data_IF_997432356318
#
_entry.id   IF_997432356318
#
_cell.length_a   1.000
_cell.length_b   1.000
_cell.length_c   1.000
_cell.angle_alpha   90.00
_cell.angle_beta   90.00
_cell.angle_gamma   90.00
#
_symmetry.space_group_name_H-M   'P 1'
#
loop_
_entity.id
_entity.type
_entity.pdbx_description
1 polymer ?
#
# COMPACT_ATOMS: atom_id res chain seq x y z
N UNK A 1 -6.30 12.27 -11.83
CA UNK A 1 -5.14 11.23 -11.77
C UNK A 1 -3.85 10.98 -10.80
N UNK A 2 -4.53 9.82 -9.89
CA UNK A 2 -4.04 9.53 -8.40
C UNK A 2 -3.11 8.43 -9.07
N UNK A 3 -1.90 8.44 -7.42
CA UNK A 3 -1.09 8.06 -7.35
C UNK A 3 -1.42 6.16 -7.57
N UNK A 4 -1.04 5.48 -9.13
CA UNK A 4 -0.81 4.52 -9.64
C UNK A 4 -0.15 3.96 -8.44
N UNK A 5 -0.53 2.84 -7.61
CA UNK A 5 -0.09 1.52 -6.68
C UNK A 5 1.13 0.83 -7.37
N UNK A 6 2.57 1.70 -8.13
CA UNK A 6 3.35 0.58 -8.00
C UNK A 6 3.77 -0.67 -7.69
N UNK A 7 3.48 -1.41 -8.35
CA UNK A 7 3.52 -2.84 -7.62
C UNK A 7 4.81 -3.28 -7.09
N UNK A 8 4.64 -3.59 -6.29
CA UNK A 8 6.49 -4.49 -5.28
C UNK A 8 7.26 -4.86 -6.11
N UNK A 9 7.06 -5.56 -7.13
CA UNK A 9 7.47 -5.65 -8.55
C UNK A 9 8.62 -4.69 -8.95
N UNK A 10 7.50 -3.35 -9.61
CA UNK A 10 8.63 -2.30 -10.33
C UNK A 10 9.49 -1.66 -9.19
N UNK A 11 8.54 -1.47 -7.78
CA UNK A 11 9.42 -1.26 -6.45
C UNK A 11 11.01 -1.82 -6.35
N UNK A 12 10.66 -3.39 -6.67
CA UNK A 12 12.23 -4.55 -6.71
C UNK A 12 13.07 -4.05 -7.74
N UNK A 13 12.45 -3.75 -8.99
CA UNK A 13 13.09 -2.99 -10.30
C UNK A 13 13.90 -2.39 -9.68
N UNK A 14 13.11 -1.19 -9.58
CA UNK A 14 13.68 0.30 -9.70
C UNK A 14 15.00 0.19 -8.59
N UNK A 15 14.78 -0.47 -7.15
CA UNK A 15 16.13 -0.42 -6.38
C UNK A 15 17.24 -1.17 -7.02
N UNK A 16 16.83 -2.43 -7.48
CA UNK A 16 17.85 -3.25 -8.30
C UNK A 16 18.82 -2.70 -9.68
N UNK A 17 17.54 -1.58 -10.12
CA UNK A 17 18.47 -0.62 -11.14
C UNK A 17 19.22 0.66 -10.51
N UNK A 18 19.03 0.73 -9.69
CA UNK A 18 20.09 1.89 -8.48
C UNK A 18 21.23 1.02 -7.99
N UNK A 19 20.67 0.38 -7.66
CA UNK A 19 22.16 -0.58 -6.91
C UNK A 19 23.09 -0.72 -8.10
N UNK A 20 22.75 -1.71 -9.09
CA UNK A 20 23.42 -1.75 -10.40
C UNK A 20 24.35 -0.78 -11.16
N UNK A 21 23.68 0.33 -11.17
CA UNK A 21 24.02 1.44 -11.60
C UNK A 21 25.00 1.90 -10.73
N UNK A 22 24.95 2.31 -9.56
CA UNK A 22 25.65 2.68 -8.79
C UNK A 22 27.24 1.54 -8.75
N UNK A 23 27.07 0.75 -8.78
CA UNK A 23 27.76 -0.47 -8.83
C UNK A 23 28.89 -0.36 -10.44
N UNK A 24 27.82 0.23 -11.36
CA UNK A 24 28.78 0.38 -12.57
C UNK A 24 29.54 1.69 -12.70
N UNK A 25 29.33 2.98 -11.78
CA UNK A 25 29.78 4.36 -11.43
C UNK A 25 30.91 3.70 -10.69
N UNK A 26 30.83 2.90 -9.74
CA UNK A 26 31.68 2.67 -8.36
C UNK A 26 33.40 1.84 -9.64
N UNK A 27 33.04 0.77 -10.46
CA UNK A 27 33.42 0.01 -11.13
C UNK A 27 34.27 1.12 -12.28
N UNK A 28 33.80 1.90 -12.90
CA UNK A 28 34.34 2.91 -13.82
C UNK A 28 35.26 3.78 -13.08
N UNK A 29 34.91 4.16 -12.21
CA UNK A 29 36.21 4.78 -11.28
C UNK A 29 37.35 3.87 -10.82
N UNK A 30 36.95 3.20 -10.48
CA UNK A 30 38.05 1.77 -10.01
C UNK A 30 39.01 1.10 -11.02
N UNK A 31 38.44 1.61 -12.41
CA UNK A 31 38.73 1.13 -13.23
C UNK A 31 39.94 2.25 -14.24
N UNK A 32 39.44 3.32 -13.80
CA UNK A 32 40.69 4.41 -14.37
C UNK A 32 41.88 3.93 -14.57
N UNK A 33 42.74 3.30 -13.73
CA UNK A 33 44.30 3.11 -13.61
C UNK A 33 44.36 1.83 -14.40
N UNK A 34 43.19 0.76 -14.26
CA UNK A 34 43.70 -0.31 -15.27
C UNK A 34 43.50 -0.19 -16.69
N UNK A 35 42.76 0.99 -17.12
CA UNK A 35 42.57 1.30 -18.13
C UNK A 35 43.63 1.88 -19.05
N UNK A 36 44.49 2.54 -17.68
CA UNK A 36 45.64 2.98 -18.41
C UNK A 36 47.01 1.77 -18.54
N UNK A 37 46.92 1.19 -17.91
CA UNK A 37 47.78 0.01 -17.86
C UNK A 37 47.46 -0.74 -19.21
N UNK A 38 46.35 -1.21 -19.88
CA UNK A 38 45.96 -1.80 -21.06
C UNK A 38 46.37 -0.89 -22.28
N UNK A 39 46.48 0.46 -21.91
CA UNK A 39 47.15 1.18 -23.41
C UNK A 39 47.97 0.65 -24.20
N UNK A 40 49.29 -0.05 -24.41
CA UNK A 40 49.82 -0.81 -24.52
C UNK A 40 49.45 -2.12 -25.14
N UNK A 41 48.54 -2.26 -24.63
CA UNK A 41 48.60 -3.99 -24.69
C UNK A 41 46.71 -4.12 -25.91
N UNK A 42 46.37 -3.42 -25.83
CA UNK A 42 44.95 -2.92 -26.40
C UNK A 42 44.98 -2.01 -27.66
N UNK A 43 44.43 -2.43 -28.34
CA UNK A 43 44.42 -1.11 -29.94
C UNK A 43 43.58 -0.33 -29.65
N UNK A 44 44.20 1.03 -29.74
CA UNK A 44 43.46 2.30 -29.68
C UNK A 44 42.07 2.79 -29.64
N UNK A 45 41.31 2.10 -30.84
CA UNK A 45 40.23 2.22 -30.97
C UNK A 45 39.06 1.55 -30.21
N UNK A 46 39.76 0.16 -29.65
CA UNK A 46 39.19 -0.46 -28.60
C UNK A 46 38.60 -0.43 -27.38
N UNK A 47 39.60 0.32 -26.77
CA UNK A 47 39.21 0.88 -25.25
C UNK A 47 37.95 1.96 -25.41
N UNK A 48 37.77 2.86 -26.02
CA UNK A 48 37.08 3.58 -26.24
C UNK A 48 35.40 2.81 -26.51
N UNK A 49 35.16 2.02 -27.38
CA UNK A 49 34.48 0.99 -27.71
C UNK A 49 33.72 0.27 -26.32
N UNK A 50 35.18 -0.54 -26.10
CA UNK A 50 35.13 -1.30 -24.89
C UNK A 50 34.46 -0.62 -23.50
N UNK A 51 34.60 0.62 -23.24
CA UNK A 51 34.07 1.61 -22.54
C UNK A 51 32.54 1.54 -22.53
N UNK A 52 32.40 1.80 -23.76
CA UNK A 52 30.44 1.99 -24.09
C UNK A 52 29.69 0.71 -23.93
N UNK A 53 30.32 -0.20 -24.53
CA UNK A 53 29.76 -1.62 -24.27
C UNK A 53 29.67 -2.14 -22.87
N UNK A 54 30.92 -2.26 -22.21
CA UNK A 54 30.96 -2.57 -20.69
C UNK A 54 30.13 -2.00 -19.85
N UNK A 55 29.77 0.00 -19.72
CA UNK A 55 29.68 0.52 -18.83
C UNK A 55 27.95 1.23 -19.52
N UNK A 56 27.90 1.31 -20.75
CA UNK A 56 26.87 2.24 -21.03
C UNK A 56 25.96 1.55 -20.64
N UNK A 57 25.29 0.60 -20.83
CA UNK A 57 23.98 -0.46 -20.37
C UNK A 57 23.69 0.01 -18.88
N UNK A 58 24.90 -0.40 -18.06
CA UNK A 58 24.91 -0.14 -16.80
C UNK A 58 24.72 1.49 -16.54
N UNK A 59 24.99 2.45 -16.92
CA UNK A 59 24.55 3.52 -16.67
C UNK A 59 23.31 4.20 -16.95
N UNK A 60 23.21 3.83 -18.37
CA UNK A 60 21.97 4.20 -18.68
C UNK A 60 20.54 3.28 -17.82
N UNK A 61 20.87 1.82 -17.16
CA UNK A 61 19.94 1.83 -16.15
C UNK A 61 19.72 2.25 -15.09
N UNK A 62 20.90 2.75 -14.48
CA UNK A 62 21.01 3.74 -13.46
C UNK A 62 20.40 5.07 -13.70
N UNK A 63 20.33 5.59 -14.66
CA UNK A 63 19.69 6.91 -15.00
C UNK A 63 18.37 6.10 -15.14
N UNK A 64 18.36 5.58 -15.65
CA UNK A 64 16.66 5.54 -15.87
C UNK A 64 15.42 4.92 -14.28
N UNK A 65 16.28 3.69 -13.82
CA UNK A 65 16.12 4.08 -12.37
C UNK A 65 15.10 5.65 -11.52
N UNK A 66 15.57 6.20 -11.93
CA UNK A 66 15.51 7.78 -11.30
C UNK A 66 14.46 8.43 -12.08
N UNK A 67 14.21 8.37 -13.07
CA UNK A 67 12.89 8.74 -14.21
C UNK A 67 11.20 8.19 -14.08
N UNK A 68 10.32 8.72 -13.76
CA UNK A 68 9.08 8.04 -14.01
C UNK A 68 8.86 7.49 -15.31
N UNK A 69 9.09 7.95 -16.18
CA UNK A 69 9.39 7.50 -17.89
C UNK A 69 10.17 6.18 -17.83
N UNK A 70 11.37 6.16 -17.30
CA UNK A 70 12.17 4.80 -17.45
C UNK A 70 11.72 3.58 -17.00
N UNK A 71 10.71 3.17 -16.06
CA UNK A 71 10.19 1.93 -15.79
C UNK A 71 10.19 1.03 -16.86
N UNK A 72 9.66 1.71 -17.84
CA UNK A 72 9.81 0.50 -19.24
C UNK A 72 10.72 0.05 -19.48
N UNK A 73 12.00 0.81 -19.54
CA UNK A 73 13.31 0.39 -19.86
C UNK A 73 13.62 -0.05 -18.86
N UNK A 74 13.46 -0.63 -17.74
CA UNK A 74 14.75 -0.84 -16.98
C UNK A 74 14.54 -2.26 -17.31
N UNK A 75 13.54 -3.36 -17.49
CA UNK A 75 13.90 -4.66 -18.05
C UNK A 75 14.85 -4.86 -18.95
N UNK A 76 14.36 -3.66 -20.07
CA UNK A 76 15.05 -4.26 -21.27
C UNK A 76 16.72 -3.59 -21.33
N UNK A 77 17.02 -2.60 -20.51
CA UNK A 77 18.61 -2.02 -19.84
C UNK A 77 18.93 -3.08 -18.77
N UNK A 78 18.51 -3.57 -18.25
CA UNK A 78 18.90 -4.92 -17.30
C UNK A 78 19.69 -6.14 -18.26
N UNK A 79 18.69 -6.32 -19.12
CA UNK A 79 18.95 -7.56 -20.47
C UNK A 79 20.10 -7.27 -20.98
N UNK A 80 20.21 -5.93 -21.20
CA UNK A 80 21.04 -5.08 -22.11
C UNK A 80 22.67 -5.06 -20.95
N UNK A 81 22.78 -4.89 -20.09
CA UNK A 81 23.58 -5.33 -19.02
C UNK A 81 24.49 -6.33 -19.57
N UNK A 82 23.88 -7.42 -19.38
CA UNK A 82 24.36 -8.59 -19.11
C UNK A 82 25.12 -9.17 -21.03
N UNK A 83 24.31 -8.82 -22.03
CA UNK A 83 24.25 -9.48 -23.30
C UNK A 83 25.41 -8.31 -23.99
N UNK A 84 25.44 -7.14 -23.70
CA UNK A 84 26.36 -6.34 -24.23
C UNK A 84 27.44 -6.66 -23.89
N UNK A 85 27.25 -6.71 -22.17
CA UNK A 85 29.22 -7.55 -21.77
C UNK A 85 29.57 -8.42 -22.74
N UNK A 86 29.11 -9.76 -22.49
CA UNK A 86 29.27 -10.58 -23.55
C UNK A 86 29.81 -10.55 -25.10
N UNK A 87 29.16 -9.35 -25.39
CA UNK A 87 29.66 -8.78 -26.57
C UNK A 87 30.84 -8.28 -26.37
N UNK A 88 30.96 -7.45 -25.62
CA UNK A 88 32.21 -6.92 -24.89
C UNK A 88 33.08 -8.01 -25.28
N UNK A 89 33.09 -9.01 -24.37
CA UNK A 89 34.28 -10.05 -24.57
C UNK A 89 34.60 -10.45 -25.45
N UNK A 90 33.64 -10.97 -26.48
CA UNK A 90 33.35 -11.35 -27.69
C UNK A 90 34.46 -10.55 -28.47
N UNK A 91 34.30 -9.22 -28.60
CA UNK A 91 35.34 -8.26 -29.74
C UNK A 91 36.27 -8.35 -28.56
N UNK A 92 37.03 -8.28 -27.75
CA UNK A 92 37.96 -8.36 -26.78
C UNK A 92 39.33 -9.17 -28.02
N UNK A 93 39.28 -9.94 -28.48
CA UNK A 93 40.80 -10.61 -29.36
C UNK A 93 40.58 -9.93 -30.49
N UNK A 94 39.67 -8.94 -31.58
CA UNK A 94 39.83 -7.93 -32.44
C UNK A 94 40.42 -6.47 -32.09
N UNK A 95 40.74 -6.44 -30.34
CA UNK A 95 41.33 -5.00 -29.90
C UNK A 95 42.84 -5.42 -28.91
N UNK A 96 43.19 -7.05 -29.15
CA UNK A 96 44.20 -7.59 -28.51
C UNK A 96 45.06 -7.75 -29.68
N UNK A 97 46.39 -6.77 -28.85
CA UNK A 97 47.56 -6.48 -29.81
C UNK A 97 48.76 -7.65 -29.84
N UNK A 98 48.46 -8.68 -29.04
CA UNK A 98 48.85 -10.26 -28.77
C UNK A 98 50.38 -10.05 -27.51
N UNK A 99 50.39 -8.79 -27.08
CA UNK A 99 51.29 -8.16 -26.02
C UNK A 99 50.36 -8.72 -24.63
N UNK A 100 51.21 -8.63 -23.74
CA UNK A 100 50.91 -9.25 -22.05
C UNK A 100 50.79 -8.09 -21.17
N UNK A 101 50.42 -8.09 -20.06
CA UNK A 101 50.62 -7.38 -19.08
C UNK A 101 51.42 -8.02 -17.81
N UNK A 102 52.62 -7.46 -17.51
CA UNK A 102 53.56 -7.76 -16.59
C UNK A 102 52.69 -7.96 -15.27
N UNK A 103 53.70 -8.41 -14.24
CA UNK A 103 53.14 -8.32 -12.75
C UNK A 103 51.83 -8.97 -12.13
N UNK A 104 51.24 -10.03 -12.97
CA UNK A 104 49.82 -10.41 -12.64
C UNK A 104 48.67 -9.61 -12.73
N UNK A 105 49.04 -8.40 -13.62
CA UNK A 105 47.60 -7.34 -13.76
C UNK A 105 46.38 -7.91 -14.33
N UNK A 106 45.98 -7.40 -14.46
CA UNK A 106 44.25 -7.68 -14.82
C UNK A 106 43.25 -6.80 -15.80
N UNK A 107 42.69 -7.19 -16.72
CA UNK A 107 42.10 -7.04 -17.68
C UNK A 107 41.38 -5.71 -16.61
N UNK A 108 41.02 -4.42 -16.66
CA UNK A 108 40.10 -3.60 -16.15
C UNK A 108 38.44 -4.22 -16.40
N UNK A 109 37.72 -4.71 -17.24
CA UNK A 109 36.65 -5.27 -17.27
C UNK A 109 36.67 -6.77 -16.68
N UNK A 110 37.43 -7.14 -15.61
CA UNK A 110 37.61 -8.47 -15.38
C UNK A 110 36.76 -7.92 -13.31
N UNK A 111 36.93 -6.75 -13.25
CA UNK A 111 36.68 -6.80 -11.71
C UNK A 111 34.84 -6.75 -11.30
N UNK A 112 33.91 -6.67 -12.48
CA UNK A 112 32.80 -6.87 -12.50
C UNK A 112 31.76 -7.39 -13.11
N UNK A 113 32.34 -8.60 -13.77
CA UNK A 113 31.23 -9.81 -14.62
C UNK A 113 30.07 -9.99 -13.25
N UNK A 114 29.92 -9.76 -12.00
CA UNK A 114 29.01 -9.92 -11.78
C UNK A 114 27.67 -9.42 -11.77
N UNK A 115 28.07 -7.84 -12.30
CA UNK A 115 27.18 -6.75 -12.19
C UNK A 115 26.85 -6.81 -12.93
N UNK A 116 27.05 -7.47 -14.40
CA UNK A 116 26.38 -7.53 -15.75
C UNK A 116 25.52 -8.59 -15.49
N UNK A 117 25.81 -10.08 -14.90
CA UNK A 117 24.89 -11.25 -14.30
C UNK A 117 24.17 -10.49 -13.58
N UNK A 118 24.04 -9.58 -12.47
CA UNK A 118 23.05 -9.31 -11.94
C UNK A 118 21.70 -8.48 -12.69
N UNK A 119 22.04 -7.96 -14.05
CA UNK A 119 20.98 -7.76 -14.62
C UNK A 119 20.30 -8.85 -15.63
N UNK A 120 21.09 -10.00 -15.74
CA UNK A 120 20.48 -11.26 -16.36
C UNK A 120 19.78 -11.87 -14.93
N UNK A 121 20.06 -11.84 -13.73
CA UNK A 121 19.37 -12.31 -12.63
C UNK A 121 17.93 -11.56 -12.65
N UNK A 122 17.71 -10.23 -13.04
CA UNK A 122 16.92 -9.97 -12.56
C UNK A 122 15.78 -9.52 -13.81
N UNK A 123 16.25 -9.73 -15.00
CA UNK A 123 15.71 -9.99 -16.35
C UNK A 123 15.70 -10.70 -17.23
N UNK A 124 15.97 -12.12 -16.28
CA UNK A 124 16.22 -13.23 -17.40
C UNK A 124 15.57 -14.61 -15.97
N UNK A 125 14.97 -15.84 -16.91
CA UNK A 125 15.03 -16.67 -15.56
C UNK A 125 16.08 -17.35 -15.16
N UNK A 126 16.29 -17.85 -13.68
CA UNK A 126 17.61 -18.12 -12.91
C UNK A 126 18.51 -19.12 -13.78
N UNK A 127 17.92 -20.11 -14.40
CA UNK A 127 18.93 -20.72 -15.44
C UNK A 127 19.93 -19.57 -16.10
N UNK A 128 19.43 -18.70 -16.75
CA UNK A 128 19.81 -17.95 -17.73
C UNK A 128 20.77 -16.89 -16.81
N UNK A 129 20.32 -16.58 -16.05
CA UNK A 129 21.56 -15.79 -15.34
C UNK A 129 22.90 -17.11 -14.38
N UNK A 130 22.41 -17.92 -14.23
CA UNK A 130 23.50 -18.90 -13.87
C UNK A 130 24.35 -19.14 -15.31
N UNK A 131 23.97 -19.34 -16.13
CA UNK A 131 24.69 -19.81 -17.16
C UNK A 131 25.35 -18.64 -17.73
N UNK A 132 24.96 -17.32 -17.66
CA UNK A 132 25.48 -16.09 -18.10
C UNK A 132 26.58 -15.65 -16.68
N UNK A 133 26.50 -16.03 -15.83
CA UNK A 133 27.49 -16.13 -14.72
C UNK A 133 28.56 -16.99 -14.84
N UNK A 134 28.58 -18.04 -15.51
CA UNK A 134 29.21 -18.95 -15.64
C UNK A 134 30.01 -18.68 -16.97
N UNK A 135 29.53 -18.26 -18.32
CA UNK A 135 29.92 -17.68 -19.33
C UNK A 135 30.59 -16.67 -19.44
N UNK A 136 30.37 -15.66 -18.41
CA UNK A 136 31.05 -14.11 -18.40
C UNK A 136 32.59 -14.77 -17.01
N UNK A 137 32.50 -15.24 -16.39
CA UNK A 137 33.38 -15.57 -15.45
C UNK A 137 34.44 -16.11 -16.24
N UNK A 138 34.07 -17.42 -16.83
CA UNK A 138 35.24 -18.06 -17.79
C UNK A 138 36.22 -17.38 -18.84
N UNK A 139 34.97 -16.47 -19.73
CA UNK A 139 35.59 -15.85 -20.51
C UNK A 139 36.69 -14.48 -19.79
N UNK A 140 35.93 -14.13 -18.95
CA UNK A 140 36.91 -13.26 -18.29
C UNK A 140 38.42 -13.72 -18.26
N UNK A 141 38.01 -14.87 -16.99
CA UNK A 141 39.48 -15.56 -16.48
C UNK A 141 40.18 -15.90 -17.61
N UNK A 142 39.33 -16.38 -18.81
CA UNK A 142 40.74 -16.81 -19.97
C UNK A 142 41.01 -15.64 -20.52
N UNK A 143 40.84 -14.55 -20.80
CA UNK A 143 41.32 -13.16 -21.17
C UNK A 143 42.42 -13.05 -20.20
N UNK A 144 41.78 -13.07 -18.74
CA UNK A 144 43.30 -12.43 -17.97
C UNK A 144 44.33 -13.60 -17.90
N UNK A 145 44.04 -15.10 -17.80
CA UNK A 145 45.25 -16.31 -18.12
C UNK A 145 45.94 -16.02 -19.71
N UNK A 146 45.52 -15.43 -20.48
CA UNK A 146 46.06 -15.08 -21.65
C UNK A 146 46.86 -13.63 -22.23
N UNK A 147 46.26 -12.78 -20.98
CA UNK A 147 46.72 -11.32 -20.84
C UNK A 147 47.87 -11.77 -20.14
N UNK A 148 48.09 -12.55 -19.00
CA UNK A 148 49.26 -13.02 -18.23
C UNK A 148 50.53 -13.20 -18.87
N UNK A 149 51.89 -12.84 -18.45
CA UNK A 149 53.14 -13.22 -18.97
C UNK A 149 53.09 -15.01 -18.36
N UNK A 150 53.52 -15.60 -18.92
CA UNK A 150 53.96 -17.12 -18.54
C UNK A 150 54.43 -17.57 -17.49
N UNK A 151 55.24 -16.90 -16.75
CA UNK A 151 55.95 -16.68 -16.01
C UNK A 151 54.61 -16.47 -14.30
N UNK A 152 53.70 -15.23 -14.79
CA UNK A 152 52.93 -14.47 -13.44
C UNK A 152 51.22 -15.40 -13.68
N UNK A 153 51.63 -16.61 -14.92
CA UNK A 153 50.02 -17.31 -14.84
C UNK A 153 49.46 -18.14 -13.54
N UNK A 154 48.60 -17.30 -12.85
CA UNK A 154 47.63 -18.15 -11.87
C UNK A 154 47.11 -19.43 -12.13
N UNK A 155 47.17 -20.40 -11.57
CA UNK A 155 45.93 -21.57 -11.90
C UNK A 155 44.56 -21.13 -12.31
N UNK A 156 44.32 -21.49 -13.43
CA UNK A 156 43.23 -21.26 -14.16
C UNK A 156 41.71 -21.48 -13.83
N UNK A 157 41.88 -22.70 -13.21
CA UNK A 157 40.82 -23.52 -12.66
C UNK A 157 40.37 -22.63 -11.77
N UNK A 158 41.62 -22.64 -10.75
CA UNK A 158 41.14 -22.20 -9.04
C UNK A 158 40.59 -20.40 -9.37
N UNK A 159 41.15 -19.77 -10.09
CA UNK A 159 40.64 -18.43 -10.46
C UNK A 159 39.36 -18.25 -11.21
N UNK A 160 38.88 -19.34 -11.79
CA UNK A 160 37.23 -19.07 -12.25
C UNK A 160 36.36 -19.81 -11.30
N UNK A 161 36.82 -20.67 -10.54
CA UNK A 161 36.14 -21.17 -9.65
C UNK A 161 36.24 -20.67 -8.37
N UNK A 162 36.99 -19.39 -7.93
CA UNK A 162 37.10 -18.46 -6.92
C UNK A 162 36.23 -17.42 -7.15
N UNK A 163 36.55 -16.85 -8.37
CA UNK A 163 35.43 -15.30 -9.35
C UNK A 163 34.13 -15.61 -9.53
N UNK A 164 34.02 -17.30 -9.99
CA UNK A 164 32.31 -17.59 -9.83
C UNK A 164 31.69 -18.27 -8.10
N UNK A 165 32.37 -18.44 -7.26
CA UNK A 165 32.31 -18.75 -6.21
C UNK A 165 31.75 -17.11 -5.32
N UNK A 166 32.21 -16.49 -5.66
CA UNK A 166 32.25 -15.14 -5.12
C UNK A 166 31.40 -14.52 -5.50
N UNK A 167 30.97 -14.32 -6.87
CA UNK A 167 30.05 -13.63 -7.71
C UNK A 167 28.30 -14.25 -7.90
N UNK A 168 28.96 -15.64 -7.54
CA UNK A 168 27.40 -16.48 -6.84
C UNK A 168 26.85 -16.01 -6.13
N UNK A 169 27.47 -15.00 -4.74
CA UNK A 169 26.63 -14.88 -3.90
C UNK A 169 26.01 -13.80 -3.93
N UNK A 170 26.30 -12.74 -4.71
CA UNK A 170 25.80 -11.83 -5.38
C UNK A 170 24.24 -12.40 -6.23
N UNK A 171 24.48 -13.34 -7.32
CA UNK A 171 23.88 -13.36 -8.01
C UNK A 171 22.93 -13.95 -7.30
N UNK A 172 22.83 -15.14 -6.47
CA UNK A 172 21.78 -16.04 -5.60
C UNK A 172 21.20 -15.09 -4.89
N UNK A 173 21.88 -14.14 -4.19
CA UNK A 173 20.80 -12.91 -2.89
C UNK A 173 19.72 -12.45 -4.11
N UNK A 174 20.57 -11.85 -5.05
CA UNK A 174 19.82 -11.34 -6.37
C UNK A 174 18.63 -11.60 -6.74
N UNK A 175 18.93 -13.15 -7.20
CA UNK A 175 17.20 -14.11 -7.20
C UNK A 175 16.69 -14.13 -6.17
N UNK A 176 17.24 -14.84 -5.22
CA UNK A 176 16.55 -14.69 -4.12
C UNK A 176 15.11 -13.60 -3.70
N UNK A 177 16.17 -12.33 -3.64
CA UNK A 177 15.21 -11.23 -3.58
C UNK A 177 14.70 -11.11 -3.99
N UNK A 178 14.44 -11.08 -5.24
CA UNK A 178 13.91 -11.05 -6.61
C UNK A 178 12.62 -11.80 -6.27
N UNK A 179 12.47 -13.35 -5.73
CA UNK A 179 11.84 -14.23 -5.96
C UNK A 179 11.08 -13.89 -4.95
N UNK A 180 11.68 -13.53 -3.73
CA UNK A 180 10.58 -13.58 -2.46
C UNK A 180 9.88 -12.31 -2.53
N UNK A 181 9.86 -11.48 -3.16
CA UNK A 181 9.01 -10.56 -3.34
C UNK A 181 7.85 -10.81 -4.52
N UNK A 182 8.04 -11.17 -4.93
CA UNK A 182 7.07 -12.01 -6.04
C UNK A 182 5.88 -13.21 -5.50
N UNK A 183 6.99 -13.56 -4.78
CA UNK A 183 5.90 -15.00 -3.47
C UNK A 183 5.17 -14.40 -2.22
N UNK A 184 5.96 -13.04 -2.14
CA UNK A 184 5.20 -12.44 -0.48
C UNK A 184 4.04 -11.64 -1.27
N UNK A 185 3.71 -11.05 -2.46
CA UNK A 185 3.09 -10.22 -2.94
C UNK A 185 1.41 -11.24 -3.57
N UNK A 186 2.18 -11.96 -4.25
CA UNK A 186 0.68 -13.36 -4.64
C UNK A 186 0.15 -13.51 -3.14
N UNK A 187 1.22 -14.18 -2.15
CA UNK A 187 0.42 -14.48 -0.67
C UNK A 187 -0.45 -12.97 -0.36
N UNK A 188 -0.21 -12.11 -0.05
CA UNK A 188 -1.00 -11.07 0.01
C UNK A 188 -2.20 -10.58 -0.64
N UNK A 189 -1.99 -10.58 -1.84
CA UNK A 189 -3.11 -10.04 -2.39
C UNK A 189 -4.22 -11.30 -2.42
N UNK A 190 -3.86 -12.70 -2.41
CA UNK A 190 -4.73 -13.44 -2.27
C UNK A 190 -5.09 -13.64 -0.61
N UNK A 191 -4.57 -13.30 0.43
CA UNK A 191 -4.73 -13.21 1.70
C UNK A 191 -6.00 -11.96 2.18
N UNK A 192 -5.55 -10.72 1.48
CA UNK A 192 -6.76 -9.79 1.73
C UNK A 192 -7.54 -10.02 1.07
N UNK A 193 -8.08 -10.63 -0.51
CA UNK A 193 -8.79 -11.54 -1.09
C UNK A 193 -9.93 -12.34 -0.22
N UNK A 194 -9.01 -13.12 0.68
CA UNK A 194 -9.68 -14.59 0.86
C UNK A 194 -10.74 -13.78 2.80
N UNK A 195 -9.62 -12.59 3.15
CA UNK A 195 -10.19 -12.15 4.48
C UNK A 195 -11.16 -11.02 3.65
N UNK A 196 -11.30 -10.23 2.94
CA UNK A 196 -12.33 -9.59 2.21
C UNK A 196 -13.68 -10.55 2.58
N UNK A 197 -13.59 -11.63 1.73
CA UNK A 197 -14.74 -12.59 1.29
C UNK A 197 -14.78 -12.85 2.28
N UNK A 198 -14.51 -13.86 3.08
CA UNK A 198 -14.40 -14.21 4.54
C UNK A 198 -15.33 -13.12 5.08
N UNK A 199 -14.91 -11.81 5.54
CA UNK A 199 -15.62 -10.64 6.37
C UNK A 199 -17.21 -10.82 5.45
N UNK A 200 -17.23 -10.68 4.06
CA UNK A 200 -18.53 -10.37 3.63
C UNK A 200 -19.41 -11.56 4.14
N UNK A 201 -18.67 -12.95 3.89
CA UNK A 201 -19.97 -14.10 4.29
C UNK A 201 -20.02 -14.17 5.49
N UNK A 202 -19.63 -13.32 6.30
CA UNK A 202 -19.69 -13.23 7.87
C UNK A 202 -20.65 -12.11 8.26
N UNK A 203 -20.66 -11.36 7.55
CA UNK A 203 -21.38 -10.14 7.87
C UNK A 203 -23.28 -10.46 6.65
N UNK A 204 -23.10 -11.44 5.97
CA UNK A 204 -24.16 -11.60 5.16
C UNK A 204 -24.98 -12.76 6.58
N UNK A 205 -24.08 -13.92 7.27
CA UNK A 205 -24.51 -14.44 8.10
C UNK A 205 -25.07 -14.01 9.04
N UNK A 206 -24.50 -13.18 9.69
CA UNK A 206 -25.19 -12.26 10.91
C UNK A 206 -26.37 -11.70 10.87
N UNK A 207 -26.59 -10.49 9.41
CA UNK A 207 -28.07 -10.42 9.25
C UNK A 207 -28.64 -11.19 8.58
N UNK A 208 -28.27 -12.74 7.99
CA UNK A 208 -28.95 -13.68 8.14
C UNK A 208 -30.23 -14.07 9.52
N UNK A 209 -29.13 -14.17 10.17
CA UNK A 209 -29.46 -14.32 12.07
C UNK A 209 -30.13 -13.67 12.22
N UNK A 210 -29.96 -12.49 12.47
CA UNK A 210 -30.87 -11.13 12.63
C UNK A 210 -32.07 -11.34 11.99
N UNK A 211 -32.34 -11.60 10.64
CA UNK A 211 -33.81 -11.81 9.91
C UNK A 211 -34.40 -13.05 10.47
N UNK A 212 -33.48 -14.14 10.45
CA UNK A 212 -34.53 -15.41 11.11
C UNK A 212 -34.96 -15.31 12.43
N UNK A 213 -34.19 -14.33 13.25
CA UNK A 213 -34.90 -13.91 14.76
C UNK A 213 -35.83 -13.21 14.67
N UNK A 214 -36.16 -12.56 13.98
CA UNK A 214 -37.56 -11.53 13.63
C UNK A 214 -38.21 -12.36 13.06
N UNK A 215 -38.15 -12.82 12.14
CA UNK A 215 -39.56 -13.71 11.38
C UNK A 215 -39.94 -14.34 12.37
N UNK A 216 -38.79 -15.31 13.07
CA UNK A 216 -39.21 -16.45 14.12
C UNK A 216 -40.07 -16.19 15.51
N UNK A 217 -39.11 -14.50 16.17
CA UNK A 217 -39.94 -14.58 17.55
C UNK A 217 -40.78 -13.96 17.57
N UNK A 218 -41.25 -13.07 16.37
CA UNK A 218 -42.16 -11.96 16.61
C UNK A 218 -43.33 -12.27 15.82
N UNK A 219 -42.59 -12.58 14.27
CA UNK A 219 -44.22 -13.00 13.46
C UNK A 219 -44.33 -14.02 13.66
N UNK A 220 -43.98 -15.37 13.80
CA UNK A 220 -44.42 -16.51 13.94
C UNK A 220 -45.13 -17.02 15.63
N UNK A 221 -44.24 -16.76 16.41
CA UNK A 221 -44.96 -16.69 17.68
C UNK A 221 -46.38 -16.14 17.65
N UNK A 222 -46.33 -15.03 17.10
CA UNK A 222 -47.79 -14.01 17.16
C UNK A 222 -48.76 -14.45 16.06
N UNK A 223 -48.69 -15.02 15.21
CA UNK A 223 -49.51 -15.85 14.09
C UNK A 223 -50.07 -17.16 15.02
N UNK A 224 -48.47 -17.63 15.32
CA UNK A 224 -49.25 -18.94 16.49
C UNK A 224 -50.18 -18.69 17.53
N UNK A 225 -49.81 -17.89 18.16
CA UNK A 225 -50.27 -17.37 19.49
C UNK A 225 -51.90 -17.03 19.29
N UNK A 226 -52.45 -16.64 18.17
CA UNK A 226 -53.56 -16.04 17.07
C UNK A 226 -54.11 -17.39 16.52
N UNK A 227 -53.66 -18.07 16.16
CA UNK A 227 -54.74 -19.65 15.76
C UNK A 227 -54.74 -20.65 16.71
N UNK A 228 -54.35 -20.02 18.44
CA UNK A 228 -54.31 -21.05 19.32
C UNK A 228 -55.53 -20.78 20.21
N UNK A 229 -56.21 -19.40 20.23
CA UNK A 229 -56.38 -19.06 21.65
C UNK A 229 -57.39 -17.83 21.53
N UNK A 230 -58.45 -17.38 21.97
CA UNK A 230 -59.75 -16.30 21.92
C UNK A 230 -58.26 -14.68 21.85
N UNK A 231 -59.22 -13.61 20.70
CA UNK A 231 -58.41 -12.35 20.71
C UNK A 231 -58.03 -11.35 22.18
N UNK A 232 -57.31 -11.35 22.87
CA UNK A 232 -56.91 -10.48 23.93
C UNK A 232 -56.03 -9.49 23.23
N UNK A 233 -56.29 -8.94 24.31
CA UNK A 233 -55.25 -7.43 24.51
C UNK A 233 -54.04 -7.55 24.25
N UNK A 234 -53.40 -8.88 25.07
CA UNK A 234 -51.95 -8.78 24.62
C UNK A 234 -51.41 -9.45 23.70
N UNK A 235 -52.58 -9.95 22.99
CA UNK A 235 -52.41 -10.68 21.54
C UNK A 235 -52.07 -9.61 20.48
N UNK A 236 -52.97 -8.33 20.71
CA UNK A 236 -52.83 -6.92 19.93
C UNK A 236 -51.53 -6.48 20.27
N UNK A 237 -51.18 -5.77 21.64
CA UNK A 237 -49.67 -5.59 21.80
C UNK A 237 -48.87 -6.22 20.80
N UNK A 238 -48.64 -7.86 21.02
CA UNK A 238 -47.63 -8.17 20.31
C UNK A 238 -47.64 -7.87 18.88
N UNK A 239 -48.93 -8.24 18.20
CA UNK A 239 -48.86 -8.07 16.96
C UNK A 239 -48.12 -6.35 16.64
N UNK A 240 -48.66 -5.80 17.19
CA UNK A 240 -48.58 -3.98 17.22
C UNK A 240 -46.78 -3.87 16.86
N UNK A 241 -45.92 -4.49 18.05
CA UNK A 241 -44.45 -4.20 18.40
C UNK A 241 -43.92 -5.41 17.36
N UNK A 242 -44.31 -6.07 16.70
CA UNK A 242 -44.03 -6.91 15.44
C UNK A 242 -44.12 -6.52 14.27
N UNK A 243 -45.33 -5.37 14.18
CA UNK A 243 -45.69 -4.77 12.59
C UNK A 243 -44.89 -3.46 12.66
N UNK A 244 -44.38 -2.71 14.29
CA UNK A 244 -43.45 -1.55 14.22
C UNK A 244 -42.41 -1.68 13.69
N UNK A 245 -41.06 -3.42 14.42
CA UNK A 245 -40.78 -3.51 13.94
C UNK A 245 -40.13 -3.82 12.06
N UNK A 246 -41.33 -4.54 11.81
CA UNK A 246 -41.32 -4.62 10.26
C UNK A 246 -41.47 -3.78 9.69
N UNK A 247 -42.05 -2.47 9.85
CA UNK A 247 -42.25 -0.99 9.62
C UNK A 247 -40.96 -0.46 9.66
N UNK A 248 -39.88 -0.45 10.78
CA UNK A 248 -38.53 0.33 10.61
C UNK A 248 -37.86 -0.51 9.90
N UNK A 249 -37.68 -1.86 9.51
CA UNK A 249 -36.88 -3.00 8.24
C UNK A 249 -37.27 -2.05 6.68
N UNK A 250 -38.75 -1.62 6.93
CA UNK A 250 -39.02 -1.30 5.60
C UNK A 250 -38.94 0.25 4.96
N UNK A 251 -38.49 0.84 5.97
CA UNK A 251 -37.73 2.13 6.00
C UNK A 251 -36.80 2.45 5.91
N UNK A 252 -35.54 1.77 6.57
CA UNK A 252 -34.50 1.21 5.87
C UNK A 252 -33.52 0.54 4.69
N UNK A 253 -35.40 0.06 3.97
CA UNK A 253 -34.99 -0.69 2.92
C UNK A 253 -35.34 0.09 1.27
N UNK A 254 -36.16 1.39 1.65
CA UNK A 254 -37.11 2.13 0.53
C UNK A 254 -35.75 3.53 0.04
N UNK A 255 -36.07 3.90 -1.37
CA UNK A 255 -35.08 4.76 -1.27
C UNK A 255 -35.64 5.87 -1.09
N UNK A 256 -34.54 6.69 0.20
CA UNK A 256 -34.94 7.37 1.01
C UNK A 256 -35.41 9.22 0.76
N UNK A 257 -36.64 9.83 1.11
CA UNK A 257 -36.82 11.13 0.53
C UNK A 257 -35.98 11.69 1.74
N UNK A 258 -35.60 12.88 1.15
CA UNK A 258 -34.91 13.72 1.97
C UNK A 258 -35.55 14.62 3.42
N UNK A 259 -35.03 14.43 4.60
CA UNK A 259 -35.77 14.70 5.82
C UNK A 259 -36.05 16.06 5.98
N UNK A 260 -37.11 16.56 6.32
CA UNK A 260 -37.29 17.95 6.49
C UNK A 260 -36.41 18.24 7.95
N UNK A 261 -36.31 19.69 8.41
CA UNK A 261 -35.51 20.26 9.97
C UNK A 261 -36.00 19.61 11.39
N UNK A 262 -37.52 19.22 11.34
CA UNK A 262 -38.12 19.20 12.27
C UNK A 262 -38.10 17.12 12.55
N UNK A 263 -37.31 16.56 11.15
CA UNK A 263 -37.03 14.99 11.18
C UNK A 263 -35.60 14.94 11.37
N UNK A 264 -34.85 15.85 10.94
CA UNK A 264 -33.14 16.16 10.77
C UNK A 264 -32.95 15.83 12.45
N UNK A 265 -33.84 16.52 13.08
CA UNK A 265 -33.91 17.26 14.64
C UNK A 265 -34.52 15.92 15.31
N UNK A 266 -35.63 15.05 15.04
CA UNK A 266 -36.37 13.89 15.61
C UNK A 266 -35.09 12.96 15.27
N UNK A 267 -34.45 12.46 14.49
CA UNK A 267 -33.14 11.47 13.92
C UNK A 267 -32.21 11.45 14.70
N UNK A 268 -31.48 12.79 15.02
CA UNK A 268 -30.41 12.99 15.43
C UNK A 268 -30.26 12.64 17.55
N UNK A 269 -31.69 13.39 17.84
CA UNK A 269 -32.20 12.76 18.74
C UNK A 269 -32.26 11.71 19.52
N UNK A 270 -33.10 10.78 18.37
CA UNK A 270 -33.40 9.17 18.25
C UNK A 270 -31.61 8.85 18.48
N UNK A 271 -30.92 8.85 17.47
CA UNK A 271 -29.40 8.73 17.47
C UNK A 271 -28.54 8.51 18.99
N UNK A 272 -28.73 10.02 19.45
CA UNK A 272 -27.86 10.62 20.72
C UNK A 272 -28.62 9.68 21.95
N UNK A 273 -29.41 9.32 21.98
CA UNK A 273 -31.18 8.92 23.00
C UNK A 273 -30.76 7.59 23.19
N UNK A 274 -30.49 6.58 22.12
CA UNK A 274 -29.85 5.26 21.81
C UNK A 274 -28.14 5.15 21.59
N UNK A 275 -27.59 6.18 22.61
CA UNK A 275 -26.08 6.13 23.36
C UNK A 275 -26.32 6.79 24.53
N UNK A 276 -26.90 7.54 25.08
CA UNK A 276 -26.79 7.92 25.95
C UNK A 276 -28.13 9.49 26.18
N UNK A 277 -29.09 8.53 27.05
CA UNK A 277 -30.43 9.56 27.35
C UNK A 277 -30.09 10.54 28.24
N UNK A 278 -28.93 10.53 28.82
CA UNK A 278 -28.73 11.86 29.57
C UNK A 278 -28.03 13.00 28.91
N UNK A 279 -27.38 12.58 27.48
CA UNK A 279 -26.94 13.81 26.97
C UNK A 279 -27.38 14.78 26.77
N UNK A 280 -27.10 15.88 26.96
CA UNK A 280 -27.02 17.34 26.82
C UNK A 280 -27.18 17.64 25.17
N UNK A 281 -27.95 17.71 24.98
CA UNK A 281 -28.58 17.66 23.13
C UNK A 281 -28.96 19.27 22.97
N UNK A 282 -28.22 20.09 22.36
CA UNK A 282 -28.83 20.96 22.23
C UNK A 282 -28.90 21.39 20.45
N UNK A 283 -29.61 22.16 20.15
CA UNK A 283 -29.82 22.74 18.40
C UNK A 283 -30.07 24.00 17.90
N UNK A 284 -29.46 24.31 16.82
CA UNK A 284 -29.74 25.97 16.73
C UNK A 284 -30.14 25.57 15.03
N UNK A 285 -30.90 26.60 15.12
CA UNK A 285 -31.47 26.32 13.77
C UNK A 285 -31.58 28.03 13.24
N UNK A 286 -31.01 28.42 12.03
CA UNK A 286 -31.58 29.89 11.73
C UNK A 286 -32.29 30.04 10.66
N UNK A 287 -33.22 30.90 10.71
CA UNK A 287 -34.61 31.00 10.17
C UNK A 287 -34.34 30.47 8.89
N UNK A 288 -33.77 31.07 7.83
CA UNK A 288 -33.74 30.59 6.63
C UNK A 288 -33.72 28.86 5.97
N UNK A 289 -33.32 27.97 7.26
CA UNK A 289 -33.00 26.48 7.14
C UNK A 289 -34.58 26.10 7.13
N UNK A 290 -35.33 26.54 7.80
CA UNK A 290 -36.73 25.96 8.49
C UNK A 290 -37.24 25.26 7.07
N UNK A 291 -37.11 25.93 6.00
CA UNK A 291 -37.51 25.68 4.81
C UNK A 291 -36.61 24.59 4.07
N UNK A 292 -35.76 24.27 4.12
CA UNK A 292 -34.80 23.07 3.97
C UNK A 292 -34.82 21.60 3.77
N UNK A 293 -35.15 20.54 2.65
CA UNK A 293 -34.68 19.62 3.09
C UNK A 293 -33.22 18.89 2.97
N UNK A 294 -32.88 18.38 3.79
CA UNK A 294 -31.90 17.58 3.45
C UNK A 294 -31.48 15.83 3.63
N UNK A 295 -30.80 15.41 2.52
CA UNK A 295 -30.30 14.22 1.80
C UNK A 295 -30.90 13.56 2.84
N UNK A 296 -31.18 12.57 2.99
CA UNK A 296 -31.54 10.99 3.91
C UNK A 296 -30.48 10.67 4.05
N UNK A 297 -29.28 10.49 3.30
CA UNK A 297 -28.20 9.61 3.47
C UNK A 297 -27.59 10.58 4.27
N UNK A 298 -27.11 11.98 3.89
CA UNK A 298 -26.55 12.72 4.70
C UNK A 298 -26.76 12.94 5.81
N UNK A 299 -28.12 13.06 6.97
CA UNK A 299 -28.79 12.84 7.92
C UNK A 299 -28.37 11.87 8.70
N UNK A 300 -28.70 10.59 8.05
CA UNK A 300 -28.60 9.17 8.97
C UNK A 300 -26.98 8.77 8.73
N UNK A 301 -25.95 9.38 7.94
CA UNK A 301 -24.62 9.14 7.81
C UNK A 301 -23.66 10.36 9.31
N UNK A 302 -24.41 11.70 8.99
CA UNK A 302 -23.98 12.11 10.44
C UNK A 302 -24.66 11.57 11.44
N UNK A 303 -25.74 11.26 12.04
CA UNK A 303 -26.47 10.57 12.67
C UNK A 303 -25.58 9.60 13.41
N UNK A 304 -25.05 8.16 12.56
CA UNK A 304 -24.08 7.44 12.98
C UNK A 304 -22.58 8.02 13.45
N UNK A 305 -22.41 9.21 12.57
CA UNK A 305 -21.06 9.68 13.06
C UNK A 305 -20.96 10.04 14.40
N UNK A 306 -22.08 10.63 14.74
CA UNK A 306 -22.37 11.73 16.17
C UNK A 306 -22.77 10.49 17.16
N UNK A 307 -23.11 9.48 16.75
CA UNK A 307 -23.55 8.49 18.01
C UNK A 307 -22.26 7.31 17.94
N UNK A 308 -20.90 7.59 17.24
CA UNK A 308 -19.81 6.94 17.41
C UNK A 308 -19.10 7.74 18.30
N UNK A 309 -19.25 9.26 17.67
CA UNK A 309 -18.44 10.10 18.66
C UNK A 309 -18.90 9.98 19.65
N UNK A 310 -19.96 10.26 20.28
CA UNK A 310 -20.59 10.02 21.65
C UNK A 310 -20.12 8.76 22.51
N UNK A 311 -20.05 7.32 22.18
CA UNK A 311 -20.18 5.86 21.97
C UNK A 311 -18.28 6.08 22.76
N UNK A 312 -17.64 6.75 22.29
CA UNK A 312 -16.32 6.96 21.95
C UNK A 312 -15.86 7.97 23.28
N UNK A 313 -16.54 9.00 23.54
CA UNK A 313 -16.55 9.20 24.83
C UNK A 313 -17.29 9.26 25.81
N UNK A 314 -18.45 7.94 25.62
CA UNK A 314 -18.78 7.43 26.91
C UNK A 314 -17.63 6.40 27.47
N UNK A 315 -17.08 5.85 26.69
CA UNK A 315 -15.92 4.66 26.44
C UNK A 315 -14.70 5.48 27.08
N UNK A 316 -13.97 6.70 26.71
CA UNK A 316 -13.03 6.94 27.24
C UNK A 316 -12.67 8.10 27.92
N UNK A 317 -13.91 9.13 28.15
CA UNK A 317 -14.00 10.40 29.29
C UNK A 317 -13.95 10.19 30.41
N UNK A 318 -14.29 8.92 30.69
CA UNK A 318 -14.86 8.01 32.32
C UNK A 318 -16.40 9.22 32.70
N UNK A 319 -16.92 7.93 33.29
CA UNK A 319 -18.45 8.62 33.92
C UNK A 319 -18.86 10.11 34.27
N UNK A 320 -17.74 10.49 34.87
CA UNK A 320 -18.09 12.05 35.56
C UNK A 320 -17.95 12.78 34.24
N UNK A 321 -17.53 12.59 33.24
CA UNK A 321 -17.30 13.81 32.28
C UNK A 321 -18.27 14.27 31.61
N UNK A 322 -18.06 15.97 31.85
CA UNK A 322 -19.50 16.21 31.26
C UNK A 322 -19.57 16.32 29.67
N UNK A 323 -20.13 16.30 28.80
CA UNK A 323 -20.37 15.49 27.67
C UNK A 323 -22.09 16.74 26.87
N UNK A 324 -21.67 17.46 25.66
CA UNK A 324 -22.61 18.16 25.04
C UNK A 324 -22.40 17.58 23.73
N UNK A 325 -23.59 17.80 22.80
CA UNK A 325 -23.93 17.95 21.37
C UNK A 325 -24.33 18.92 21.03
N UNK A 326 -24.00 19.67 19.95
CA UNK A 326 -24.40 20.72 19.61
C UNK A 326 -24.63 20.72 18.33
N UNK A 327 -25.85 20.64 17.40
CA UNK A 327 -26.01 20.53 16.06
C UNK A 327 -26.62 21.83 15.78
N UNK A 328 -26.39 22.32 14.38
CA UNK A 328 -26.54 23.68 14.21
C UNK A 328 -27.02 23.38 12.38
N UNK A 329 -27.86 23.69 12.19
CA UNK A 329 -28.60 23.70 10.55
C UNK A 329 -28.91 25.27 10.18
N UNK A 330 -28.14 25.71 8.81
CA UNK A 330 -27.55 26.78 8.19
C UNK A 330 -28.55 26.33 6.70
N UNK A 331 -28.32 27.72 5.96
CA UNK A 331 -28.52 27.48 4.06
C UNK A 331 -27.09 26.94 3.77
N UNK A 332 -25.88 26.78 4.46
CA UNK A 332 -24.71 26.69 4.32
C UNK A 332 -24.30 24.93 3.94
N UNK A 333 -25.55 23.70 5.17
CA UNK A 333 -25.52 23.00 5.65
C UNK A 333 -25.93 22.44 7.29
N UNK A 334 -25.59 20.96 7.43
CA UNK A 334 -25.22 20.83 8.66
C UNK A 334 -24.47 20.78 9.59
N UNK A 335 -23.93 21.02 10.88
CA UNK A 335 -22.82 20.82 11.64
C UNK A 335 -23.49 20.24 12.83
N UNK A 336 -22.66 19.40 13.27
CA UNK A 336 -22.82 18.68 14.57
C UNK A 336 -21.19 18.86 15.43
N UNK A 337 -21.25 19.19 16.61
CA UNK A 337 -20.41 19.02 17.47
C UNK A 337 -20.52 18.20 18.37
N UNK A 338 -19.41 17.20 19.11
CA UNK A 338 -19.80 16.14 19.95
C UNK A 338 -18.61 16.73 21.26
N UNK A 339 -18.52 17.41 22.29
CA UNK A 339 -17.74 17.76 23.09
C UNK A 339 -18.12 16.76 24.63
N UNK A 340 -16.26 16.42 24.97
CA UNK A 340 -16.45 15.79 26.31
C UNK A 340 -14.95 16.69 27.25
N UNK A 341 -15.43 16.84 28.58
CA UNK A 341 -14.20 17.14 29.24
C UNK A 341 -13.31 16.03 29.62
N UNK A 342 -13.12 15.17 29.27
CA UNK A 342 -12.64 13.71 29.85
C UNK A 342 -10.67 13.88 30.04
N UNK A 343 -9.85 13.04 29.78
CA UNK A 343 -8.69 13.22 30.24
C UNK A 343 -8.11 13.91 28.84
N UNK A 344 -8.86 13.54 27.34
CA UNK A 344 -8.31 13.82 26.20
C UNK A 344 -6.61 12.85 25.98
N UNK A 345 -6.57 13.01 25.07
CA UNK A 345 -5.14 12.28 23.95
C UNK A 345 -4.27 13.08 23.18
N UNK A 346 -3.14 12.66 23.32
CA UNK A 346 -2.26 12.88 22.20
C UNK A 346 -1.89 12.44 21.05
N UNK A 347 -3.08 12.76 19.71
CA UNK A 347 -3.10 12.53 18.42
C UNK A 347 -1.65 12.07 18.14
N UNK A 348 -0.38 12.48 18.37
CA UNK A 348 0.50 12.12 17.89
C UNK A 348 1.24 10.90 18.12
N UNK A 349 0.86 10.58 19.39
CA UNK A 349 1.51 9.39 20.09
C UNK A 349 0.75 7.99 19.60
N UNK A 350 -0.41 8.52 19.00
CA UNK A 350 -1.62 6.81 18.28
C UNK A 350 -0.55 6.77 17.20
N UNK A 351 -0.14 5.35 16.63
CA UNK A 351 -0.25 4.92 15.68
C UNK A 351 -1.46 4.58 14.26
N UNK A 352 -1.26 5.03 13.29
CA UNK A 352 -2.42 5.45 12.32
C UNK A 352 -3.46 4.27 12.04
N UNK A 353 -2.80 3.03 12.27
CA UNK A 353 -3.40 1.61 12.57
C UNK A 353 -4.54 1.02 13.89
N UNK A 354 -4.17 1.84 14.46
CA UNK A 354 -4.81 1.81 15.90
C UNK A 354 -6.05 3.12 16.40
N UNK A 355 -5.93 3.79 15.25
CA UNK A 355 -7.24 5.00 15.50
C UNK A 355 -8.41 4.82 14.86
N UNK A 356 -8.90 3.59 15.25
CA UNK A 356 -10.84 2.93 15.20
C UNK A 356 -11.50 4.47 14.66
N UNK A 357 -11.16 5.12 15.62
CA UNK A 357 -12.19 6.73 15.92
C UNK A 357 -11.72 7.31 14.45
N UNK A 358 -10.45 8.16 14.15
CA UNK A 358 -10.22 8.57 13.20
C UNK A 358 -10.66 7.86 11.49
N UNK A 359 -10.10 6.67 11.43
CA UNK A 359 -10.68 5.81 10.48
C UNK A 359 -12.48 5.72 10.49
N UNK A 360 -12.79 5.07 11.11
CA UNK A 360 -14.10 5.41 11.38
C UNK A 360 -15.37 6.07 11.37
N UNK A 361 -14.77 7.29 11.84
CA UNK A 361 -15.80 8.59 11.62
C UNK A 361 -15.33 9.75 10.64
N UNK A 362 -14.45 10.05 10.11
CA UNK A 362 -13.64 10.64 9.37
C UNK A 362 -13.47 9.97 7.98
N UNK A 363 -13.48 8.86 7.73
CA UNK A 363 -13.52 8.34 6.20
C UNK A 363 -14.56 7.86 5.65
N UNK A 364 -16.28 7.98 6.92
CA UNK A 364 -17.39 8.52 6.53
C UNK A 364 -18.00 9.36 6.23
N UNK A 365 -17.52 10.12 7.06
CA UNK A 365 -17.63 11.82 6.60
C UNK A 365 -17.62 12.26 5.45
N UNK A 366 -15.82 11.61 5.15
CA UNK A 366 -15.20 12.42 3.80
C UNK A 366 -15.50 11.31 2.31
N UNK A 367 -16.36 10.48 2.70
CA UNK A 367 -17.24 9.82 1.50
C UNK A 367 -18.47 10.24 1.59
N UNK A 368 -18.72 10.64 2.52
CA UNK A 368 -20.43 12.09 1.93
C UNK A 368 -20.34 13.29 1.60
N UNK A 369 -20.66 13.37 -0.46
CA UNK A 369 -20.29 14.66 -0.46
C UNK A 369 -20.78 15.95 -0.43
N UNK A 370 -20.00 16.67 0.26
CA UNK A 370 -19.69 18.02 1.24
C UNK A 370 -19.71 17.62 2.29
N UNK A 371 -19.44 16.11 2.63
CA UNK A 371 -18.94 16.15 4.12
C UNK A 371 -17.72 16.27 4.50
N UNK A 372 -17.21 16.57 5.38
CA UNK A 372 -16.15 16.76 6.34
C UNK A 372 -16.53 16.46 7.90
N UNK A 373 -14.71 15.96 8.50
CA UNK A 373 -15.08 16.34 10.14
C UNK A 373 -14.01 16.69 10.40
N UNK A 374 -13.61 16.86 11.32
CA UNK A 374 -12.63 17.23 12.24
C UNK A 374 -12.09 16.79 13.84
N UNK A 375 -11.41 16.67 14.32
CA UNK A 375 -10.97 16.02 15.67
C UNK A 375 -9.89 16.50 16.28
N UNK A 376 -10.01 17.48 17.51
CA UNK A 376 -9.39 18.25 18.30
C UNK A 376 -9.12 17.53 19.57
N UNK A 377 -8.06 17.45 20.32
CA UNK A 377 -7.80 16.47 21.25
C UNK A 377 -6.73 16.86 21.97
N UNK A 378 -6.44 17.08 23.55
CA UNK A 378 -4.94 17.12 23.71
C UNK A 378 -5.43 16.90 25.20
N UNK A 379 -4.14 15.67 26.25
CA UNK A 379 -3.85 15.11 27.50
C UNK A 379 -4.78 16.61 28.25
N UNK A 380 -5.58 16.43 28.73
CA UNK A 380 -6.03 17.07 29.99
C UNK A 380 -6.96 18.22 29.40
N UNK A 381 -7.71 18.28 28.43
CA UNK A 381 -8.39 19.21 27.60
C UNK A 381 -9.62 18.67 26.83
N UNK A 382 -9.68 17.31 27.18
CA UNK A 382 -10.87 16.72 26.56
C UNK A 382 -11.00 16.21 24.74
N UNK A 383 -11.89 16.38 24.55
CA UNK A 383 -12.00 15.61 22.71
C UNK A 383 -13.27 16.55 22.39
N UNK A 384 -13.22 17.07 20.98
CA UNK A 384 -14.07 17.80 20.42
C UNK A 384 -14.26 17.40 19.05
N UNK A 385 -15.10 16.77 18.81
CA UNK A 385 -15.17 15.92 16.79
C UNK A 385 -16.28 16.90 16.33
N UNK A 386 -15.99 17.29 15.43
CA UNK A 386 -16.86 17.85 14.49
C UNK A 386 -16.95 17.34 13.39
N UNK A 387 -18.57 17.66 12.94
CA UNK A 387 -19.10 16.82 11.53
C UNK A 387 -19.82 18.07 10.59
N UNK A 388 -19.53 18.15 9.57
CA UNK A 388 -20.07 19.00 9.23
C UNK A 388 -20.27 18.52 8.05
N UNK A 389 -21.42 18.91 6.78
CA UNK A 389 -21.83 18.45 5.72
C UNK A 389 -22.01 20.18 5.00
N UNK A 390 -21.86 20.69 3.66
CA UNK A 390 -22.09 21.47 3.22
C UNK A 390 -23.29 21.02 2.08
N UNK A 391 -24.21 22.10 1.86
CA UNK A 391 -25.32 21.66 1.10
C UNK A 391 -24.31 22.59 -0.33
N UNK A 392 -24.70 21.30 -1.16
CA UNK A 392 -24.17 21.65 -2.67
C UNK A 392 -24.90 22.28 -4.23
#
# INVERSE_FOLDING_TARGET
MTTAERSAADQILTMFGRFIGVGYVFYLLVSIPLIRDLEGVSASWWTPVGLVLFFGPGLALGAASFGRRGQRALRPLAAACAVVFLLGLLTWPLGWTGETLPDGKAAWFSLFPALASLGAAVSMRPRWAFLHLAVAVTGVQLVNHYLRDAGDRSPLVADIVYSFGFSLIFVAASITASRTGFLLDRTRESTYAQAASSAAVQARTVERRRFDGLIHDNVMSTLLAASRGPMDQRLVDQASVALAELDTLRRDALPVSDFEVQDVVAHLRAAAAAVDASATLSFRFEADAAERTVPAETVRTVGAAMAEAMRNSLRHAGLDAHRSVVAALSPLGLRVTVTDDGPGFDLSSIPAHRLGVRVSILDRMHRLPGGSAALHTAVGRGTVVELRWEAQ
#
